data_IF_518992367546
#
_entry.id   IF_518992367546
#
_cell.length_a   1.000
_cell.length_b   1.000
_cell.length_c   1.000
_cell.angle_alpha   90.00
_cell.angle_beta   90.00
_cell.angle_gamma   90.00
#
_symmetry.space_group_name_H-M   'P 1'
#
loop_
_entity.id
_entity.type
_entity.pdbx_description
1 polymer ?
#
# COMPACT_ATOMS: atom_id res chain seq x y z
N UNK A 1 1.73 15.59 -40.31
CA UNK A 1 2.44 14.42 -39.78
C UNK A 1 2.05 15.17 -38.35
N UNK A 2 1.42 14.34 -37.22
CA UNK A 2 1.20 14.71 -36.14
C UNK A 2 2.86 14.39 -34.98
N UNK A 3 3.45 15.73 -34.61
CA UNK A 3 4.50 15.31 -33.95
C UNK A 3 4.15 15.58 -32.42
N UNK A 4 4.49 14.38 -31.56
CA UNK A 4 4.02 14.20 -30.42
C UNK A 4 5.15 14.47 -29.50
N UNK A 5 4.73 15.70 -28.73
CA UNK A 5 6.07 16.03 -27.85
C UNK A 5 5.94 16.27 -26.35
N UNK A 6 6.42 15.86 -25.50
CA UNK A 6 6.52 15.71 -23.83
C UNK A 6 7.65 16.21 -23.24
N UNK A 7 7.10 17.32 -22.46
CA UNK A 7 8.39 17.34 -21.30
C UNK A 7 8.38 16.62 -20.35
N UNK A 8 9.46 17.12 -19.69
CA UNK A 8 9.72 16.28 -18.53
C UNK A 8 10.63 17.45 -17.92
N UNK A 9 9.82 17.17 -16.54
CA UNK A 9 10.16 18.60 -15.45
C UNK A 9 10.55 17.32 -13.73
N UNK A 10 11.70 18.25 -12.97
CA UNK A 10 11.50 18.00 -12.31
C UNK A 10 10.32 18.12 -10.86
N UNK A 11 9.76 17.40 -10.14
CA UNK A 11 9.23 17.42 -8.72
C UNK A 11 9.70 18.58 -7.91
N UNK A 12 9.18 19.14 -7.69
CA UNK A 12 9.37 20.19 -6.63
C UNK A 12 8.86 20.08 -5.59
N UNK A 13 8.41 19.65 -4.74
CA UNK A 13 7.61 19.19 -3.18
C UNK A 13 8.27 20.41 -2.27
N UNK A 14 7.10 20.87 -2.03
CA UNK A 14 7.08 21.99 -0.43
C UNK A 14 7.43 20.81 0.50
N UNK A 15 7.28 21.70 2.01
CA UNK A 15 7.77 20.64 3.19
C UNK A 15 6.20 19.85 3.79
N UNK A 16 5.11 20.50 3.60
CA UNK A 16 4.11 19.37 3.61
C UNK A 16 4.25 18.41 2.55
N UNK A 17 3.87 18.41 1.56
CA UNK A 17 4.34 17.26 0.81
C UNK A 17 5.28 16.59 0.82
N UNK A 18 6.91 16.61 0.95
CA UNK A 18 7.78 16.02 1.44
C UNK A 18 7.08 15.11 2.79
N UNK A 19 6.56 15.73 3.33
CA UNK A 19 5.91 15.08 4.93
C UNK A 19 5.09 13.60 4.90
N UNK A 20 4.01 14.34 3.67
CA UNK A 20 2.89 13.52 3.43
C UNK A 20 3.39 12.70 2.76
N UNK A 21 4.32 12.52 1.72
CA UNK A 21 4.82 11.17 0.86
C UNK A 21 5.49 10.51 1.59
N UNK A 22 6.45 10.83 2.51
CA UNK A 22 7.13 10.19 3.54
C UNK A 22 6.45 9.08 4.51
N UNK A 23 5.33 9.71 4.82
CA UNK A 23 4.06 8.95 5.79
C UNK A 23 3.15 8.00 4.91
N UNK A 24 3.23 8.27 3.81
CA UNK A 24 2.24 7.39 2.52
C UNK A 24 3.04 6.11 2.70
N UNK A 25 5.01 6.40 2.06
CA UNK A 25 5.37 5.40 1.92
C UNK A 25 5.77 4.73 3.21
N UNK A 26 6.00 4.93 4.25
CA UNK A 26 5.71 4.80 5.76
C UNK A 26 4.87 3.34 5.65
N UNK A 27 3.07 4.02 5.45
CA UNK A 27 2.00 3.24 5.47
C UNK A 27 1.90 2.43 4.51
N UNK A 28 2.67 2.74 3.18
CA UNK A 28 2.44 1.13 2.60
C UNK A 28 4.09 0.37 2.91
N UNK A 29 5.00 0.35 3.38
CA UNK A 29 5.90 0.07 4.19
C UNK A 29 5.17 -1.26 5.18
N UNK A 30 4.55 -0.64 5.72
CA UNK A 30 3.64 -1.61 7.14
C UNK A 30 2.93 -2.20 6.95
N UNK A 31 1.67 -1.55 5.40
CA UNK A 31 0.73 -2.63 5.32
C UNK A 31 1.52 -3.97 4.76
N UNK A 32 1.77 -3.63 3.81
CA UNK A 32 3.10 -4.56 2.78
C UNK A 32 3.17 -5.76 4.05
N UNK A 33 4.45 -4.97 4.84
CA UNK A 33 4.78 -6.11 6.00
C UNK A 33 3.61 -6.85 6.54
N UNK A 34 2.99 -6.28 6.87
CA UNK A 34 1.57 -6.73 7.57
C UNK A 34 0.86 -7.90 6.90
N UNK A 35 0.57 -7.61 5.69
CA UNK A 35 0.07 -8.74 4.73
C UNK A 35 0.76 -9.81 4.65
N UNK A 36 2.08 -9.92 4.32
CA UNK A 36 2.89 -10.51 4.19
C UNK A 36 3.23 -11.38 5.02
N UNK A 37 2.58 -10.99 6.74
CA UNK A 37 2.69 -11.80 7.96
C UNK A 37 1.96 -12.87 8.00
N UNK A 38 0.72 -11.86 7.40
CA UNK A 38 -0.78 -12.98 6.78
C UNK A 38 -0.44 -14.16 6.24
N UNK A 39 -0.04 -13.41 5.09
CA UNK A 39 0.48 -14.99 4.13
C UNK A 39 1.30 -16.05 4.54
N UNK A 40 2.02 -16.02 5.55
CA UNK A 40 3.13 -16.87 5.79
C UNK A 40 2.63 -17.31 6.95
N UNK A 41 1.61 -17.03 7.95
CA UNK A 41 0.40 -17.40 8.76
C UNK A 41 -0.01 -18.39 7.87
N UNK A 42 -0.84 -17.83 7.10
CA UNK A 42 -1.86 -18.61 6.21
C UNK A 42 -0.97 -20.38 5.14
N UNK A 43 0.67 -19.28 4.59
CA UNK A 43 1.20 -20.96 4.40
C UNK A 43 1.75 -21.79 5.48
N UNK A 44 1.68 -21.41 6.65
CA UNK A 44 2.44 -22.42 7.63
C UNK A 44 1.04 -23.06 8.36
N UNK A 45 -0.12 -22.84 8.38
CA UNK A 45 -1.58 -23.97 8.30
C UNK A 45 -2.19 -24.56 7.34
N UNK A 46 -1.23 -24.24 6.06
CA UNK A 46 -1.64 -24.97 4.80
C UNK A 46 -3.07 -24.63 4.38
N UNK A 47 -3.65 -23.35 5.01
CA UNK A 47 -4.74 -22.90 4.25
C UNK A 47 -4.70 -22.34 3.05
N UNK A 48 -3.73 -22.32 2.34
CA UNK A 48 -3.45 -21.69 0.97
C UNK A 48 -3.00 -20.28 0.72
N UNK A 49 -3.34 -19.68 -0.70
CA UNK A 49 -2.43 -18.19 -0.71
C UNK A 49 -3.71 -17.35 -0.42
N UNK A 50 -3.62 -16.07 0.22
CA UNK A 50 -4.65 -14.96 0.74
C UNK A 50 -4.58 -14.35 -0.54
N UNK A 51 -5.18 -14.50 -1.39
CA UNK A 51 -5.54 -13.19 -2.92
C UNK A 51 -6.12 -11.97 -2.27
N UNK A 52 -5.55 -11.43 -3.42
CA UNK A 52 -5.65 -9.57 -3.32
C UNK A 52 -7.31 -9.23 -2.40
N UNK A 53 -8.43 -9.66 -3.48
CA UNK A 53 -9.64 -9.78 -2.87
C UNK A 53 -10.24 -10.16 -0.99
N UNK A 54 -9.30 -10.80 -0.64
CA UNK A 54 -9.46 -11.17 0.49
C UNK A 54 -8.80 -10.56 1.58
N UNK A 55 -7.68 -10.46 1.15
CA UNK A 55 -6.62 -9.13 1.58
C UNK A 55 -6.85 -7.66 2.45
N UNK A 56 -7.38 -7.33 1.22
CA UNK A 56 -8.52 -5.82 0.94
C UNK A 56 -9.17 -5.45 2.37
N UNK A 57 -10.13 -6.81 2.25
CA UNK A 57 -11.00 -6.73 3.70
C UNK A 57 -10.31 -6.58 5.28
N UNK A 58 -9.24 -7.22 5.49
CA UNK A 58 -8.30 -6.46 5.95
C UNK A 58 -8.11 -5.07 6.88
N UNK A 59 -8.15 -4.41 5.44
CA UNK A 59 -7.45 -3.03 5.82
C UNK A 59 -8.54 -2.03 6.29
N UNK A 60 -10.01 -2.01 5.73
CA UNK A 60 -10.60 -1.29 6.53
C UNK A 60 -10.70 -1.65 8.17
N UNK A 61 -10.40 -2.75 8.52
CA UNK A 61 -10.13 -3.50 10.11
C UNK A 61 -8.80 -2.42 11.02
N UNK A 62 -7.82 -2.78 9.80
CA UNK A 62 -6.40 -2.14 10.36
C UNK A 62 -6.59 -0.70 10.45
N UNK A 63 -7.17 -0.11 9.83
CA UNK A 63 -7.66 1.15 9.77
C UNK A 63 -8.59 2.06 11.02
N UNK A 64 -9.47 1.04 11.29
CA UNK A 64 -10.42 1.26 12.78
C UNK A 64 -9.83 0.95 13.88
N UNK A 65 -8.39 0.07 13.53
CA UNK A 65 -7.83 -0.30 14.71
C UNK A 65 -6.77 0.85 15.77
N UNK A 66 -7.08 1.14 16.91
CA UNK A 66 -6.44 2.56 17.48
C UNK A 66 -4.81 1.96 17.68
N UNK A 67 -4.35 0.93 17.50
CA UNK A 67 -2.76 1.17 17.22
C UNK A 67 -2.30 1.54 15.84
N UNK A 68 -2.88 1.51 14.55
CA UNK A 68 -3.05 1.67 13.34
C UNK A 68 -3.60 2.47 12.88
N UNK A 69 -4.49 3.68 13.35
CA UNK A 69 -5.36 4.50 12.77
C UNK A 69 -4.58 5.51 12.03
N UNK A 70 -3.49 5.70 12.10
CA UNK A 70 -2.77 6.75 11.45
C UNK A 70 -2.72 6.43 9.86
N UNK A 71 -3.21 4.85 9.40
CA UNK A 71 -3.35 4.77 8.25
C UNK A 71 -4.61 5.05 7.55
N UNK A 72 -5.40 5.71 8.28
CA UNK A 72 -6.40 6.68 7.43
C UNK A 72 -5.47 7.81 7.25
N UNK A 73 -4.45 8.52 7.45
CA UNK A 73 -3.61 9.19 6.83
C UNK A 73 -2.93 9.62 5.40
N UNK A 74 -3.24 7.81 5.12
CA UNK A 74 -2.68 8.22 4.26
C UNK A 74 -3.70 7.77 2.99
N UNK A 75 -4.10 7.94 1.34
CA UNK A 75 -4.58 7.81 0.10
C UNK A 75 -4.83 6.04 0.40
N UNK A 76 -6.01 5.54 -0.01
CA UNK A 76 -6.57 4.70 0.30
C UNK A 76 -6.41 3.05 -0.79
N UNK A 77 -5.96 4.32 -2.12
CA UNK A 77 -5.68 3.68 -3.34
C UNK A 77 -4.20 3.05 -2.94
N UNK A 78 -3.39 3.96 -2.52
CA UNK A 78 -1.56 3.60 -2.08
C UNK A 78 -1.84 2.33 -1.09
N UNK A 79 -2.34 1.91 -0.38
CA UNK A 79 -2.33 0.87 0.70
C UNK A 79 -3.10 -0.13 -0.48
N UNK A 80 -4.07 0.03 -0.86
CA UNK A 80 -4.37 -1.20 -2.07
C UNK A 80 -3.57 -1.73 -3.34
N UNK A 81 -3.12 -0.97 -3.89
CA UNK A 81 -2.22 -0.96 -4.81
C UNK A 81 -0.88 -2.07 -3.96
N UNK A 82 -0.80 -1.29 -2.71
CA UNK A 82 0.82 -2.53 -2.08
C UNK A 82 0.22 -3.86 -1.68
N UNK A 83 -1.09 -3.71 -1.72
CA UNK A 83 -1.73 -5.36 -1.04
C UNK A 83 -1.50 -6.23 -2.90
N UNK A 84 -2.13 -5.70 -3.95
CA UNK A 84 -2.11 -6.21 -4.92
C UNK A 84 -0.38 -6.48 -5.65
N UNK A 85 0.09 -5.81 -5.45
CA UNK A 85 1.94 -5.69 -5.54
C UNK A 85 2.15 -7.00 -4.47
N UNK A 86 2.06 -7.16 -3.34
CA UNK A 86 2.21 -8.16 -2.63
C UNK A 86 1.71 -9.32 -3.95
N UNK A 87 0.15 -9.58 -4.09
CA UNK A 87 -0.19 -10.51 -4.92
C UNK A 87 0.59 -10.86 -6.19
N UNK A 88 1.07 -9.92 -6.58
CA UNK A 88 1.87 -9.80 -7.82
C UNK A 88 3.09 -10.84 -7.88
N UNK A 89 3.68 -10.52 -6.57
CA UNK A 89 4.69 -10.90 -6.32
C UNK A 89 5.19 -12.36 -6.13
N UNK A 90 4.05 -13.06 -5.85
CA UNK A 90 4.01 -14.47 -5.42
C UNK A 90 2.88 -14.97 -6.07
#
# INVERSE_FOLDING_TARGET
MKILQAYKFELMPNGEQRRQMSRFAGSCRYVYNRALAVQQESHKAEAGYVRYADMAKSLPLWKRDPDTVWLKESPSQALQQTLMDLDKGF
#
